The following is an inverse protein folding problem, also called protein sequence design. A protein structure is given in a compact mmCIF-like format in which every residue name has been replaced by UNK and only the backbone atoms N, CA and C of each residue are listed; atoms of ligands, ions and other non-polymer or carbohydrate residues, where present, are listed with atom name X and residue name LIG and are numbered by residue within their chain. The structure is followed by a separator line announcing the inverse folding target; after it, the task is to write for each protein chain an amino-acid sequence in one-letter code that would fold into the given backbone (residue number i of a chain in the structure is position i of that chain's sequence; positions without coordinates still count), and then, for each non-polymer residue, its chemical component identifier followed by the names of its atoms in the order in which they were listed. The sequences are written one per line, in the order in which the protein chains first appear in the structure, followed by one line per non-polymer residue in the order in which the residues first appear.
data_IF_661675208637
#
_entry.id   IF_661675208637
#
_cell.length_a   1.000
_cell.length_b   1.000
_cell.length_c   1.000
_cell.angle_alpha   90.00
_cell.angle_beta   90.00
_cell.angle_gamma   90.00
#
_symmetry.space_group_name_H-M   'P 1'
#
loop_
_entity.id
_entity.type
_entity.pdbx_description
1 polymer ?
#
# COMPACT_ATOMS: atom_id res chain seq x y z
N UNK A 1 1.02 -24.26 -4.49
CA UNK A 1 0.98 -24.84 -3.33
C UNK A 1 1.55 -23.70 -2.45
N UNK A 2 1.29 -23.31 -1.22
CA UNK A 2 1.62 -22.47 -0.65
C UNK A 2 1.96 -23.70 0.60
N UNK A 3 3.07 -23.36 1.04
CA UNK A 3 4.64 -23.93 2.04
C UNK A 3 4.76 -23.03 3.54
N UNK A 4 4.31 -23.17 4.18
CA UNK A 4 4.74 -22.47 5.41
C UNK A 4 6.46 -22.87 6.08
N UNK A 5 7.24 -21.95 6.28
CA UNK A 5 8.39 -21.87 6.95
C UNK A 5 8.86 -23.56 7.74
N UNK A 6 7.49 -23.65 8.30
CA UNK A 6 8.06 -24.83 9.47
C UNK A 6 7.69 -25.93 8.80
N UNK A 7 7.76 -26.06 7.33
CA UNK A 7 7.16 -27.24 6.84
C UNK A 7 8.74 -27.87 5.88
N UNK A 8 9.17 -26.78 5.77
CA UNK A 8 10.78 -26.97 4.92
C UNK A 8 11.53 -28.12 5.53
N UNK A 9 11.30 -28.31 6.66
CA UNK A 9 12.26 -29.87 7.49
C UNK A 9 11.45 -30.95 7.42
N UNK A 10 9.97 -31.46 6.38
CA UNK A 10 9.62 -32.49 6.29
C UNK A 10 9.96 -33.31 5.34
N UNK A 11 10.30 -34.52 5.62
CA UNK A 11 10.46 -35.69 4.98
C UNK A 11 9.73 -36.21 4.04
N UNK A 12 8.16 -35.45 3.90
CA UNK A 12 7.79 -35.96 2.51
C UNK A 12 7.82 -34.83 1.84
N UNK A 13 7.93 -33.69 1.78
CA UNK A 13 7.87 -32.30 1.02
C UNK A 13 8.61 -32.29 -0.31
N UNK A 14 9.70 -33.20 -0.61
CA UNK A 14 10.72 -33.75 -2.26
C UNK A 14 9.17 -34.60 -2.65
N UNK A 15 8.41 -35.17 -1.87
CA UNK A 15 7.20 -35.99 -2.74
C UNK A 15 6.25 -35.43 -3.36
N UNK A 16 5.89 -34.21 -1.90
CA UNK A 16 4.81 -33.04 -2.70
C UNK A 16 4.90 -32.44 -4.07
N UNK A 17 6.57 -32.07 -3.68
CA UNK A 17 6.64 -31.05 -4.47
C UNK A 17 6.97 -31.48 -6.27
N UNK A 18 6.72 -32.72 -6.38
CA UNK A 18 6.48 -33.62 -7.50
C UNK A 18 4.96 -33.51 -8.23
N UNK A 19 4.00 -32.87 -7.66
CA UNK A 19 2.50 -32.69 -7.73
C UNK A 19 2.19 -31.32 -7.85
N UNK A 20 2.84 -30.57 -8.69
CA UNK A 20 2.91 -29.28 -8.87
C UNK A 20 3.67 -28.71 -9.89
N UNK A 21 3.10 -27.85 -10.29
CA UNK A 21 3.74 -27.27 -11.21
C UNK A 21 4.90 -25.67 -10.72
N UNK A 22 4.35 -25.32 -10.14
CA UNK A 22 5.34 -24.47 -8.97
C UNK A 22 4.80 -23.84 -7.67
N UNK A 23 5.44 -23.48 -6.94
CA UNK A 23 5.25 -23.57 -5.43
C UNK A 23 5.25 -22.19 -5.11
N UNK A 24 4.51 -21.63 -4.13
CA UNK A 24 4.95 -20.13 -3.24
C UNK A 24 5.42 -20.69 -1.37
N UNK A 25 6.49 -19.89 -1.66
CA UNK A 25 7.01 -20.39 -0.11
C UNK A 25 7.30 -19.00 0.39
N UNK A 26 6.64 -19.00 1.70
CA UNK A 26 6.24 -17.30 2.24
C UNK A 26 7.89 -17.70 3.88
N UNK A 27 9.13 -17.33 3.19
CA UNK A 27 10.38 -17.41 3.78
C UNK A 27 10.81 -16.00 4.19
N UNK A 28 10.39 -15.00 4.01
CA UNK A 28 10.77 -13.59 4.74
C UNK A 28 9.32 -12.91 5.34
N UNK A 29 9.55 -12.50 6.38
CA UNK A 29 8.67 -11.57 6.72
C UNK A 29 7.12 -12.57 8.05
N UNK A 30 6.68 -11.34 9.12
CA UNK A 30 5.69 -11.88 10.03
C UNK A 30 4.38 -12.53 9.15
N UNK A 31 3.76 -13.57 9.15
CA UNK A 31 2.63 -13.85 9.03
C UNK A 31 1.42 -13.81 9.79
N UNK A 32 0.19 -14.16 9.59
CA UNK A 32 -0.95 -13.61 10.94
C UNK A 32 -1.19 -14.74 11.58
N UNK A 33 -1.02 -14.94 13.12
CA UNK A 33 -0.84 -15.66 13.92
C UNK A 33 0.30 -16.04 14.27
N UNK A 34 1.64 -16.10 13.65
CA UNK A 34 2.90 -16.42 14.60
C UNK A 34 3.17 -15.28 15.04
N UNK A 35 3.88 -15.81 16.12
CA UNK A 35 4.23 -14.84 17.19
C UNK A 35 5.72 -14.17 17.02
N UNK A 36 5.91 -12.50 17.30
CA UNK A 36 6.84 -11.99 16.45
C UNK A 36 8.07 -12.29 17.35
N UNK A 37 9.05 -12.43 15.76
CA UNK A 37 10.25 -13.39 15.75
C UNK A 37 11.11 -12.41 14.79
N UNK A 38 12.29 -12.04 15.28
CA UNK A 38 13.20 -11.03 14.21
C UNK A 38 13.88 -12.35 13.36
N UNK A 39 13.80 -13.79 13.86
CA UNK A 39 14.73 -14.40 12.93
C UNK A 39 13.74 -15.02 11.72
N UNK A 40 12.12 -14.45 11.76
CA UNK A 40 11.97 -14.07 10.12
C UNK A 40 12.18 -13.07 9.15
N UNK A 41 13.13 -12.38 9.84
CA UNK A 41 13.87 -10.61 8.85
C UNK A 41 14.78 -11.19 8.62
N UNK A 42 15.86 -12.25 8.61
CA UNK A 42 17.04 -12.98 8.96
C UNK A 42 17.58 -13.34 7.49
N UNK A 43 17.88 -12.62 6.74
CA UNK A 43 18.49 -12.55 5.38
C UNK A 43 19.40 -13.67 5.04
N UNK A 44 20.14 -14.28 6.39
CA UNK A 44 21.11 -15.72 6.05
C UNK A 44 20.43 -16.99 6.07
N UNK A 45 19.84 -16.76 6.56
CA UNK A 45 17.90 -18.10 6.95
C UNK A 45 17.29 -17.82 6.11
N UNK A 46 17.35 -17.17 5.41
CA UNK A 46 16.03 -17.05 4.28
C UNK A 46 16.73 -17.83 3.12
N UNK A 47 18.09 -17.27 2.66
CA UNK A 47 18.42 -17.84 1.63
C UNK A 47 18.68 -19.38 1.92
N UNK A 48 19.54 -19.96 2.87
CA UNK A 48 19.74 -20.98 3.13
C UNK A 48 18.06 -22.08 2.83
N UNK A 49 16.87 -21.29 3.65
CA UNK A 49 15.92 -21.76 3.23
C UNK A 49 15.64 -21.87 1.46
N UNK A 50 15.27 -20.87 1.35
CA UNK A 50 15.43 -20.76 -0.55
C UNK A 50 16.71 -22.14 -1.12
N UNK A 51 17.72 -22.44 -0.82
CA UNK A 51 18.63 -22.56 -1.44
C UNK A 51 18.15 -24.33 -1.38
N UNK A 52 17.68 -24.37 0.03
CA UNK A 52 16.75 -25.64 0.16
C UNK A 52 15.65 -26.04 -0.81
N UNK A 53 14.93 -24.92 -0.93
CA UNK A 53 13.51 -25.05 -2.26
C UNK A 53 14.02 -25.37 -3.42
N UNK A 54 15.26 -24.58 -3.45
CA UNK A 54 15.19 -24.75 -5.33
C UNK A 54 16.02 -25.91 -5.53
N UNK A 55 16.77 -26.89 -4.36
CA UNK A 55 17.56 -28.08 -4.81
C UNK A 55 16.17 -28.76 -4.94
N UNK A 56 15.05 -28.95 -4.59
CA UNK A 56 13.48 -29.78 -4.89
C UNK A 56 13.47 -29.89 -6.30
N UNK A 57 14.04 -28.86 -6.81
CA UNK A 57 13.88 -28.83 -8.29
C UNK A 57 12.79 -28.21 -9.16
N UNK A 58 11.53 -27.59 -8.25
CA UNK A 58 10.41 -27.47 -8.72
C UNK A 58 10.90 -25.71 -8.97
N UNK A 59 9.92 -25.34 -10.12
CA UNK A 59 10.25 -23.33 -9.63
C UNK A 59 9.30 -23.02 -8.71
N UNK A 60 9.67 -22.08 -8.64
CA UNK A 60 9.18 -21.03 -6.68
C UNK A 60 8.83 -19.65 -7.01
N UNK A 61 8.20 -19.11 -6.27
CA UNK A 61 7.97 -17.99 -5.68
C UNK A 61 8.46 -17.98 -4.42
N UNK A 62 9.41 -16.46 -4.22
CA UNK A 62 9.39 -16.57 -2.97
C UNK A 62 8.26 -15.63 -1.87
N UNK A 63 8.08 -15.91 -1.55
CA UNK A 63 6.82 -15.54 -0.57
C UNK A 63 7.38 -14.01 0.92
N UNK A 64 7.07 -13.16 0.62
CA UNK A 64 7.10 -11.96 1.17
C UNK A 64 6.18 -11.69 2.15
N UNK A 65 6.07 -11.74 3.72
CA UNK A 65 5.35 -10.82 4.43
C UNK A 65 5.45 -9.48 4.67
N UNK A 66 4.36 -8.36 4.55
CA UNK A 66 5.10 -6.91 4.64
C UNK A 66 3.60 -6.33 5.31
N UNK A 67 3.23 -7.14 5.87
CA UNK A 67 2.13 -6.97 7.01
C UNK A 67 2.65 -6.40 8.11
N UNK A 68 1.61 -5.30 8.77
CA UNK A 68 2.39 -4.79 9.70
C UNK A 68 2.31 -5.93 11.38
N UNK A 69 2.62 -5.63 12.61
CA UNK A 69 2.10 -5.62 13.55
C UNK A 69 1.21 -4.44 14.25
N UNK A 70 0.24 -4.75 14.73
CA UNK A 70 -0.39 -3.77 15.62
C UNK A 70 -0.86 -3.94 17.16
N UNK A 71 -0.26 -3.17 18.27
CA UNK A 71 -0.56 -3.29 19.61
C UNK A 71 -1.57 -2.33 20.06
N UNK A 72 -2.49 -2.86 20.55
CA UNK A 72 -3.71 -2.02 21.31
C UNK A 72 -2.95 -1.98 22.59
N UNK A 73 -2.66 -0.04 23.31
CA UNK A 73 -2.15 0.12 24.29
C UNK A 73 -3.21 0.92 24.75
N UNK A 74 -3.69 0.80 26.54
CA UNK A 74 -4.57 1.29 26.96
C UNK A 74 -4.14 2.84 27.25
N UNK A 75 -5.36 3.47 28.24
CA UNK A 75 -4.32 5.23 28.46
C UNK A 75 -3.93 5.16 29.85
N UNK A 76 -3.17 4.10 30.22
CA UNK A 76 -1.79 3.83 30.88
C UNK A 76 -0.62 3.74 30.08
N UNK A 77 -0.66 3.40 28.73
CA UNK A 77 0.22 2.94 28.03
C UNK A 77 0.56 1.67 28.22
N UNK A 78 0.33 0.71 28.90
CA UNK A 78 0.49 -0.71 28.87
C UNK A 78 -0.47 -1.40 27.53
N UNK A 79 0.37 -2.35 27.01
CA UNK A 79 0.11 -3.50 25.83
C UNK A 79 -1.41 -4.13 26.50
N UNK A 80 -2.31 -3.87 25.86
CA UNK A 80 -3.77 -5.10 25.87
C UNK A 80 -3.11 -5.70 24.93
N UNK A 81 -3.24 -5.75 24.15
CA UNK A 81 -3.35 -7.03 22.79
C UNK A 81 -2.65 -6.26 21.61
N UNK A 82 -2.02 -7.42 21.10
CA UNK A 82 -1.28 -7.00 20.20
C UNK A 82 -1.92 -8.17 18.81
N UNK A 83 -1.87 -7.80 18.14
CA UNK A 83 -2.16 -9.25 17.00
C UNK A 83 -0.88 -8.26 15.64
N UNK A 84 -0.54 -9.67 14.50
CA UNK A 84 0.19 -9.87 14.28
C UNK A 84 -0.40 -9.77 12.73
N UNK A 85 0.12 -9.10 11.45
CA UNK A 85 -0.11 -9.11 10.29
C UNK A 85 -1.40 -8.51 10.21
N UNK A 86 -1.77 -7.19 10.26
CA UNK A 86 -3.34 -6.69 10.42
C UNK A 86 -3.36 -6.22 9.36
N UNK A 87 -4.48 -5.58 8.66
CA UNK A 87 -4.88 -4.97 7.66
C UNK A 87 -5.02 -3.18 8.19
N UNK A 88 -4.06 -2.66 8.00
CA UNK A 88 -3.62 -1.27 8.75
C UNK A 88 -5.11 0.01 7.56
N UNK A 89 -5.24 -0.54 6.35
CA UNK A 89 -5.89 0.66 5.26
C UNK A 89 -7.18 1.14 6.18
N UNK A 90 -8.26 0.33 6.68
CA UNK A 90 -9.75 0.02 7.36
C UNK A 90 -9.37 1.52 8.46
N UNK A 91 -7.75 1.16 9.47
CA UNK A 91 -7.23 1.76 10.77
C UNK A 91 -7.22 3.28 10.29
N UNK A 92 -6.28 3.33 8.81
CA UNK A 92 -5.79 4.65 8.38
C UNK A 92 -6.66 5.76 8.12
N UNK A 93 -7.85 5.43 7.61
CA UNK A 93 -9.34 5.83 6.81
C UNK A 93 -10.33 6.06 7.77
N UNK A 94 -10.26 5.44 8.67
CA UNK A 94 -11.16 5.32 9.90
C UNK A 94 -11.63 6.94 10.92
N UNK A 95 -12.36 7.39 10.56
CA UNK A 95 -12.86 8.70 11.33
C UNK A 95 -12.83 9.11 12.49
N UNK A 96 -12.94 8.25 13.32
CA UNK A 96 -13.41 7.76 14.25
C UNK A 96 -11.77 7.75 15.16
N UNK A 97 -10.94 7.48 14.49
CA UNK A 97 -9.66 7.29 14.63
C UNK A 97 -8.70 8.42 14.26
N UNK A 98 -7.57 9.46 14.84
CA UNK A 98 -7.02 10.41 14.99
C UNK A 98 -5.44 9.93 14.75
N UNK A 99 -4.81 10.69 14.15
CA UNK A 99 -3.39 10.50 13.73
C UNK A 99 -2.45 11.23 15.03
N UNK A 100 -1.92 10.08 16.25
CA UNK A 100 -1.17 10.90 16.90
C UNK A 100 0.17 11.54 16.34
N UNK A 101 0.57 12.55 16.26
CA UNK A 101 1.66 13.75 15.78
C UNK A 101 2.69 13.19 15.92
N UNK A 102 3.81 13.01 15.09
CA UNK A 102 5.18 12.47 15.11
C UNK A 102 4.79 11.11 14.68
N UNK A 103 6.28 11.03 13.33
CA UNK A 103 6.80 9.67 13.37
C UNK A 103 7.91 9.11 14.50
N UNK A 104 7.44 7.83 14.86
CA UNK A 104 8.35 7.14 15.21
C UNK A 104 8.99 6.40 14.53
N UNK A 105 9.96 6.31 14.50
CA UNK A 105 11.01 5.16 14.14
C UNK A 105 11.41 3.97 15.24
N UNK A 106 11.06 2.76 15.10
CA UNK A 106 11.54 1.74 15.84
C UNK A 106 12.41 1.26 15.61
N UNK A 107 13.39 1.28 16.32
CA UNK A 107 14.62 0.92 15.73
C UNK A 107 15.57 1.68 14.85
N UNK A 108 16.04 0.75 13.78
CA UNK A 108 17.29 1.56 12.63
C UNK A 108 15.86 2.50 11.84
N UNK A 109 14.73 1.76 11.06
CA UNK A 109 14.08 2.16 10.18
C UNK A 109 12.46 2.04 10.22
N UNK A 110 11.82 1.32 11.43
CA UNK A 110 10.64 0.87 11.48
C UNK A 110 9.54 1.95 11.16
N UNK A 111 8.86 2.23 10.32
CA UNK A 111 7.95 2.98 10.46
C UNK A 111 6.39 2.97 11.48
N UNK A 112 6.68 3.33 12.57
CA UNK A 112 5.28 3.29 13.84
C UNK A 112 4.22 4.06 13.13
N UNK A 113 3.02 3.88 13.06
CA UNK A 113 1.88 4.60 13.07
C UNK A 113 1.14 4.64 14.53
N UNK A 114 0.84 5.55 15.09
CA UNK A 114 0.36 5.68 16.54
C UNK A 114 -1.02 6.70 15.76
N UNK A 115 -2.30 5.74 16.20
CA UNK A 115 -3.58 6.14 16.28
C UNK A 115 -4.23 6.25 17.48
N UNK A 116 -5.21 7.21 17.65
CA UNK A 116 -5.72 7.49 18.57
C UNK A 116 -7.21 7.40 18.45
N UNK A 117 -8.07 6.58 19.62
CA UNK A 117 -9.48 6.57 19.50
C UNK A 117 -10.29 7.66 20.00
N UNK A 118 -11.21 8.51 19.90
CA UNK A 118 -12.10 9.55 19.89
C UNK A 118 -13.07 8.99 20.86
N UNK A 119 -14.00 8.24 20.41
CA UNK A 119 -15.05 7.37 21.21
C UNK A 119 -14.98 6.18 20.95
N UNK A 120 -16.00 6.01 22.08
CA UNK A 120 -15.64 3.66 21.51
C UNK A 120 -16.25 3.43 20.40
N UNK A 121 -15.16 2.52 19.67
CA UNK A 121 -15.63 1.93 18.84
C UNK A 121 -15.15 0.40 18.24
N UNK A 122 -16.05 0.11 17.51
CA UNK A 122 -16.22 -1.59 17.24
C UNK A 122 -15.07 -1.61 15.33
N UNK A 123 -13.80 -1.69 15.54
CA UNK A 123 -13.08 -2.21 14.34
C UNK A 123 -11.87 -3.18 14.06
N UNK A 124 -12.46 -4.00 13.24
CA UNK A 124 -11.79 -5.32 13.06
C UNK A 124 -11.50 -6.54 14.14
N UNK A 125 -12.89 -6.11 14.46
CA UNK A 125 -12.73 -7.53 16.22
C UNK A 125 -12.10 -6.75 17.61
N UNK A 126 -11.93 -5.73 17.17
CA UNK A 126 -11.37 -4.69 18.53
C UNK A 126 -12.69 -4.31 18.93
N UNK A 127 -12.86 -3.85 20.27
CA UNK A 127 -13.68 -2.72 21.01
C UNK A 127 -12.74 -1.74 21.79
N UNK A 128 -12.59 -0.74 20.85
CA UNK A 128 -11.57 0.37 21.51
C UNK A 128 -12.27 1.81 22.71
N UNK A 129 -11.68 1.75 23.46
CA UNK A 129 -12.49 2.51 24.90
C UNK A 129 -11.67 3.83 24.29
N UNK A 130 -11.91 5.21 24.46
CA UNK A 130 -11.91 6.56 23.92
C UNK A 130 -10.38 6.43 25.17
N UNK A 131 -9.60 7.30 23.62
CA UNK A 131 -8.05 7.32 24.48
C UNK A 131 -7.46 5.85 24.55
N UNK A 132 -7.88 5.06 23.83
CA UNK A 132 -6.86 3.86 23.33
C UNK A 132 -5.53 4.13 22.50
N UNK A 133 -4.53 3.77 22.55
CA UNK A 133 -3.80 4.02 21.93
C UNK A 133 -3.67 2.91 20.28
N UNK A 134 -3.61 2.39 19.15
CA UNK A 134 -3.05 1.58 18.35
C UNK A 134 -1.74 1.98 17.87
N UNK A 135 -0.63 0.92 18.39
CA UNK A 135 0.56 1.86 17.48
C UNK A 135 0.91 0.10 16.89
N UNK A 136 0.80 0.68 15.48
CA UNK A 136 0.89 -0.10 14.54
C UNK A 136 2.61 -0.24 14.15
N UNK A 137 3.46 -0.92 13.97
CA UNK A 137 4.67 -1.51 13.54
C UNK A 137 4.71 -1.82 12.55
N UNK A 138 5.40 -1.03 11.17
CA UNK A 138 5.16 -1.91 9.60
C UNK A 138 6.33 -3.11 9.95
N UNK A 139 6.18 -3.83 8.72
CA UNK A 139 7.62 -4.23 7.79
C UNK A 139 8.68 -3.47 7.34
N UNK A 140 9.96 -3.69 7.29
CA UNK A 140 11.09 -2.54 7.33
C UNK A 140 11.44 -2.67 5.86
N UNK A 141 10.59 -1.70 4.88
CA UNK A 141 10.51 -1.64 3.34
C UNK A 141 12.00 -2.01 3.13
N UNK A 142 13.18 -1.42 3.59
CA UNK A 142 14.50 -1.90 3.57
C UNK A 142 14.90 -3.03 3.39
N UNK A 143 14.62 -3.43 4.14
CA UNK A 143 14.62 -5.23 4.45
C UNK A 143 14.24 -6.17 3.33
N UNK A 144 13.26 -5.66 2.46
CA UNK A 144 12.15 -6.00 1.75
C UNK A 144 13.17 -5.57 -0.03
N UNK A 145 13.50 -4.36 0.15
CA UNK A 145 14.65 -3.53 -0.83
C UNK A 145 15.82 -4.10 -0.88
N UNK A 146 16.48 -4.74 0.37
CA UNK A 146 17.52 -5.75 0.75
C UNK A 146 17.36 -7.00 -0.02
N UNK A 147 16.35 -7.45 0.78
CA UNK A 147 15.84 -8.74 0.50
C UNK A 147 16.51 -9.42 -1.59
N UNK A 148 15.29 -8.66 -1.99
CA UNK A 148 15.50 -8.41 -3.22
C UNK A 148 16.65 -7.96 -4.27
N UNK A 149 17.36 -6.98 -3.87
CA UNK A 149 18.67 -7.13 -4.52
C UNK A 149 19.82 -8.08 -3.59
N UNK A 150 19.70 -8.93 -2.44
CA UNK A 150 20.76 -9.77 -2.42
C UNK A 150 19.80 -12.04 -3.12
N UNK A 151 18.05 -11.87 -3.20
CA UNK A 151 17.60 -13.01 -4.41
C UNK A 151 18.27 -13.01 -5.30
N UNK A 152 18.40 -11.78 -5.68
CA UNK A 152 18.84 -11.41 -7.34
C UNK A 152 20.44 -12.44 -7.26
N UNK A 153 21.00 -12.51 -6.30
CA UNK A 153 22.74 -12.66 -6.18
C UNK A 153 22.53 -14.11 -5.59
N UNK A 154 22.00 -14.42 -4.91
CA UNK A 154 21.73 -15.95 -4.73
C UNK A 154 21.79 -16.94 -5.81
N UNK A 155 21.82 -17.13 -6.99
CA UNK A 155 21.87 -17.86 -7.90
C UNK A 155 20.96 -18.99 -7.83
N UNK A 156 19.48 -18.86 -7.82
CA UNK A 156 18.82 -19.81 -7.25
C UNK A 156 18.16 -20.05 -8.89
N UNK A 157 18.08 -20.85 -9.18
CA UNK A 157 17.96 -21.53 -11.00
C UNK A 157 16.37 -21.68 -11.05
N UNK A 158 16.03 -21.85 -9.84
CA UNK A 158 14.36 -22.00 -10.28
C UNK A 158 13.59 -21.17 -9.23
N UNK A 159 13.90 -20.30 -9.15
CA UNK A 159 13.36 -18.79 -8.12
C UNK A 159 12.65 -17.82 -9.74
N UNK A 160 11.58 -17.96 -9.55
CA UNK A 160 10.85 -16.81 -10.61
C UNK A 160 10.34 -15.50 -9.75
N UNK A 161 10.75 -15.46 -8.78
CA UNK A 161 10.05 -13.67 -8.48
C UNK A 161 9.93 -13.73 -6.57
N UNK A 162 9.72 -12.50 -6.01
CA UNK A 162 8.73 -12.64 -5.15
C UNK A 162 7.38 -12.52 -4.87
N UNK A 163 6.59 -12.86 -4.25
CA UNK A 163 5.12 -12.52 -3.86
C UNK A 163 4.67 -11.94 -2.40
N UNK A 164 4.38 -11.10 -2.66
CA UNK A 164 3.65 -10.21 -1.03
C UNK A 164 2.27 -10.76 -0.65
N UNK A 165 2.23 -11.23 0.61
CA UNK A 165 1.57 -11.77 1.18
C UNK A 165 0.56 -10.61 1.86
N UNK A 166 -0.85 -11.12 1.41
CA UNK A 166 -1.99 -10.34 1.64
C UNK A 166 -2.65 -10.91 3.18
N UNK A 167 -3.60 -10.63 3.77
CA UNK A 167 -4.11 -11.11 3.91
C UNK A 167 -5.83 -11.65 3.27
N UNK A 168 -6.22 -12.89 3.61
CA UNK A 168 -7.67 -13.45 2.96
C UNK A 168 -8.91 -12.81 3.29
N UNK A 169 -9.56 -12.83 1.83
CA UNK A 169 -11.21 -11.62 2.32
C UNK A 169 -11.76 -13.07 2.73
N UNK A 170 -13.00 -12.61 2.98
CA UNK A 170 -13.87 -13.45 3.72
C UNK A 170 -14.37 -14.21 2.59
N UNK A 171 -14.26 -15.73 2.91
CA UNK A 171 -14.95 -16.30 1.73
C UNK A 171 -13.51 -16.99 0.97
N UNK A 172 -12.26 -15.96 1.36
CA UNK A 172 -10.80 -16.85 0.52
C UNK A 172 -10.36 -18.02 1.17
N UNK A 173 -9.95 -18.91 0.75
CA UNK A 173 -9.33 -20.13 1.37
C UNK A 173 -7.86 -20.03 1.32
N UNK A 174 -7.12 -18.68 0.65
CA UNK A 174 -5.84 -18.50 0.75
C UNK A 174 -5.44 -17.12 0.64
N UNK A 175 -4.05 -16.98 1.12
CA UNK A 175 -3.69 -14.98 0.59
C UNK A 175 -3.73 -15.19 -0.35
N UNK A 176 -3.78 -15.81 -1.37
CA UNK A 176 -3.23 -15.93 -3.01
C UNK A 176 -4.49 -15.70 -3.93
N UNK A 177 -4.80 -14.96 -4.32
CA UNK A 177 -5.52 -14.73 -5.35
C UNK A 177 -4.75 -15.66 -6.95
N UNK A 178 -5.94 -16.68 -7.74
CA UNK A 178 -5.24 -16.70 -9.02
C UNK A 178 -4.97 -15.49 -9.63
N UNK A 179 -5.47 -14.47 -9.31
CA UNK A 179 -4.92 -13.20 -10.36
C UNK A 179 -3.51 -12.61 -10.00
N UNK A 180 -3.35 -12.52 -8.66
CA UNK A 180 -2.26 -12.25 -8.05
C UNK A 180 -1.15 -13.34 -8.36
N UNK A 181 -1.45 -14.74 -8.23
CA UNK A 181 -0.47 -15.71 -8.81
C UNK A 181 0.11 -15.95 -10.33
N UNK A 182 -0.98 -15.29 -11.45
CA UNK A 182 -0.90 -15.17 -12.70
C UNK A 182 -0.05 -13.97 -12.89
N UNK A 183 -0.04 -12.74 -12.71
CA UNK A 183 0.73 -11.95 -12.43
C UNK A 183 2.06 -11.86 -11.80
N UNK A 184 2.25 -13.17 -10.82
CA UNK A 184 3.67 -13.06 -10.47
C UNK A 184 4.32 -13.99 -11.58
N UNK A 185 4.01 -14.95 -12.34
CA UNK A 185 4.55 -15.88 -13.42
C UNK A 185 4.63 -14.92 -14.74
N UNK A 186 4.03 -13.66 -15.15
CA UNK A 186 4.40 -12.89 -15.80
C UNK A 186 5.90 -12.24 -16.05
N UNK A 187 6.25 -12.25 -17.33
CA UNK A 187 7.66 -11.63 -17.24
C UNK A 187 7.66 -10.05 -16.65
N UNK A 188 8.26 -9.56 -15.61
CA UNK A 188 8.77 -8.30 -14.77
C UNK A 188 8.37 -8.63 -13.13
N UNK A 189 8.13 -7.30 -12.48
CA UNK A 189 7.76 -7.25 -11.60
C UNK A 189 6.49 -6.88 -11.32
N UNK A 190 5.61 -7.69 -11.00
CA UNK A 190 4.07 -7.61 -10.50
C UNK A 190 3.59 -5.66 -10.02
N UNK A 191 2.50 -5.05 -11.13
CA UNK A 191 2.21 -4.13 -9.75
C UNK A 191 1.04 -4.04 -10.07
N UNK A 192 0.31 -3.16 -9.38
CA UNK A 192 -1.08 -2.52 -8.98
C UNK A 192 -1.92 -1.96 -10.43
N UNK A 193 -2.69 -2.39 -10.74
CA UNK A 193 -3.25 -1.68 -11.84
C UNK A 193 -4.59 -0.60 -11.39
N UNK A 194 -3.72 0.56 -10.93
CA UNK A 194 -4.60 2.04 -10.75
C UNK A 194 -5.26 2.64 -11.81
N UNK A 195 -6.24 3.31 -11.93
CA UNK A 195 -7.51 3.98 -12.56
C UNK A 195 -7.64 4.98 -11.97
N UNK A 196 -7.76 6.02 -13.29
CA UNK A 196 -8.67 7.17 -12.60
C UNK A 196 -9.78 7.75 -13.50
N UNK A 197 -10.25 7.73 -12.81
CA UNK A 197 -11.91 8.31 -13.95
C UNK A 197 -12.34 9.52 -13.43
N UNK A 198 -12.64 10.92 -13.48
CA UNK A 198 -13.22 11.88 -13.76
C UNK A 198 -14.69 12.09 -14.31
N UNK A 199 -15.37 12.36 -12.60
CA UNK A 199 -17.39 12.77 -13.11
C UNK A 199 -17.20 14.45 -13.37
N UNK A 200 -17.93 14.59 -14.11
CA UNK A 200 -17.97 16.29 -14.26
C UNK A 200 -19.40 16.64 -13.27
N UNK A 201 -19.49 18.00 -12.65
CA UNK A 201 -20.41 17.97 -11.80
C UNK A 201 -21.04 18.98 -12.05
N UNK A 202 -22.50 19.19 -12.37
CA UNK A 202 -23.06 20.51 -12.21
C UNK A 202 -22.29 21.96 -11.57
N UNK A 203 -22.11 22.75 -12.59
CA UNK A 203 -21.34 24.09 -12.03
C UNK A 203 -22.01 25.39 -12.35
N UNK A 204 -21.69 26.50 -11.52
CA UNK A 204 -22.13 27.79 -12.07
C UNK A 204 -21.24 28.44 -13.20
N UNK A 205 -21.77 29.17 -13.62
CA UNK A 205 -20.81 30.38 -15.02
C UNK A 205 -19.49 30.61 -14.59
N UNK A 206 -18.72 30.39 -15.09
CA UNK A 206 -16.99 30.81 -15.09
C UNK A 206 -16.61 29.47 -13.84
N UNK A 207 -16.91 28.58 -13.71
CA UNK A 207 -16.70 27.64 -12.56
C UNK A 207 -16.79 25.68 -13.35
N UNK A 208 -15.84 24.84 -13.18
CA UNK A 208 -15.66 23.43 -13.29
C UNK A 208 -15.54 22.99 -12.41
N UNK A 209 -16.89 21.97 -11.98
CA UNK A 209 -16.82 21.21 -10.59
C UNK A 209 -16.71 19.76 -11.81
N UNK A 210 -15.82 18.80 -10.39
CA UNK A 210 -16.15 17.77 -10.72
C UNK A 210 -15.56 16.84 -9.53
N UNK A 211 -15.18 14.84 -9.31
CA UNK A 211 -15.05 14.45 -8.43
C UNK A 211 -13.77 13.67 -9.31
N UNK A 212 -13.08 12.70 -8.36
CA UNK A 212 -11.80 11.94 -9.00
C UNK A 212 -12.53 10.54 -8.63
N UNK A 213 -12.16 9.30 -9.02
CA UNK A 213 -12.37 8.44 -8.69
C UNK A 213 -11.00 7.84 -8.78
N UNK A 214 -10.29 7.02 -7.62
CA UNK A 214 -9.07 6.04 -7.76
C UNK A 214 -9.20 4.93 -7.26
N UNK A 215 -8.91 3.68 -8.69
CA UNK A 215 -9.70 2.59 -8.01
C UNK A 215 -7.83 1.66 -8.58
N UNK A 216 -7.80 0.64 -7.89
CA UNK A 216 -6.88 -0.48 -8.08
C UNK A 216 -7.87 -1.65 -8.67
N UNK A 217 -7.51 -1.57 -10.03
CA UNK A 217 -8.31 -3.02 -10.45
C UNK A 217 -7.66 -4.23 -10.13
N UNK A 218 -6.39 -4.41 -10.00
CA UNK A 218 -5.71 -5.48 -9.17
C UNK A 218 -6.08 -5.82 -7.85
N UNK A 219 -5.49 -7.08 -7.55
CA UNK A 219 -5.18 -7.78 -6.01
C UNK A 219 -4.17 -7.75 -5.65
N UNK A 220 -3.03 -6.40 -6.00
CA UNK A 220 -2.00 -5.99 -5.55
C UNK A 220 -1.87 -4.48 -5.29
N UNK A 221 -1.77 -4.30 -3.52
CA UNK A 221 -1.91 -3.32 -2.83
C UNK A 221 -1.12 -2.55 -3.17
N UNK A 222 -0.96 -1.34 -3.15
CA UNK A 222 0.15 -0.24 -2.98
C UNK A 222 1.05 -0.34 -1.39
N UNK A 223 2.18 0.25 -0.83
CA UNK A 223 2.43 0.37 0.14
C UNK A 223 2.53 1.52 1.07
N UNK A 224 2.91 1.66 2.04
CA UNK A 224 1.89 3.18 2.91
C UNK A 224 3.12 4.13 2.93
N UNK A 225 2.75 5.37 2.10
CA UNK A 225 3.58 5.91 2.29
C UNK A 225 4.28 7.35 3.40
N UNK A 226 4.96 7.47 4.22
CA UNK A 226 4.89 8.39 5.43
C UNK A 226 5.69 10.01 4.75
N UNK A 227 5.69 10.37 3.86
CA UNK A 227 6.16 11.88 2.98
C UNK A 227 6.45 11.26 1.54
N UNK A 228 5.97 12.12 1.08
CA UNK A 228 6.62 12.11 -0.56
C UNK A 228 5.45 11.73 -1.53
N UNK A 229 5.11 10.26 -1.19
CA UNK A 229 4.67 9.41 -2.25
C UNK A 229 2.94 9.44 -1.39
N UNK A 230 2.65 8.38 -2.71
CA UNK A 230 1.01 8.00 -2.63
C UNK A 230 0.28 9.44 -2.74
N UNK A 231 0.17 10.11 -3.97
CA UNK A 231 -0.36 11.44 -4.57
C UNK A 231 -1.01 10.65 -5.56
N UNK A 232 -2.20 11.47 -6.04
CA UNK A 232 -3.21 11.87 -6.94
C UNK A 232 -2.48 13.10 -7.68
N UNK A 233 -1.81 13.71 -8.65
CA UNK A 233 -1.57 14.39 -8.76
C UNK A 233 -2.62 15.50 -9.88
N UNK A 234 -3.31 16.52 -9.76
CA UNK A 234 -4.20 16.82 -11.00
C UNK A 234 -3.77 18.63 -11.31
N UNK A 235 -3.44 18.78 -12.22
CA UNK A 235 -2.48 19.97 -12.41
C UNK A 235 -3.22 20.38 -13.96
N UNK A 236 -3.79 21.70 -13.79
CA UNK A 236 -4.82 22.45 -14.72
C UNK A 236 -4.55 23.82 -14.98
N UNK A 237 -3.36 23.48 -16.00
CA UNK A 237 -2.86 25.01 -16.43
C UNK A 237 -3.46 25.87 -17.03
N UNK A 238 -3.40 27.37 -16.28
CA UNK A 238 -4.70 28.04 -16.84
C UNK A 238 -6.03 27.98 -15.94
N UNK A 239 -5.99 27.38 -15.53
CA UNK A 239 -6.87 27.51 -14.07
C UNK A 239 -6.73 27.72 -13.06
N UNK A 240 -7.44 28.08 -12.00
CA UNK A 240 -7.47 27.93 -10.33
C UNK A 240 -8.12 27.58 -9.81
N UNK A 241 -7.41 26.36 -9.12
CA UNK A 241 -7.72 25.66 -7.73
C UNK A 241 -8.97 26.87 -6.64
N UNK A 242 -10.23 26.36 -6.61
CA UNK A 242 -10.88 27.30 -5.86
C UNK A 242 -11.34 26.58 -4.41
N UNK A 243 -11.73 24.89 -4.46
CA UNK A 243 -12.61 24.74 -3.61
C UNK A 243 -12.19 23.03 -3.24
N UNK A 244 -11.58 22.45 -2.58
CA UNK A 244 -11.06 21.05 -2.66
C UNK A 244 -11.80 20.36 -1.41
N UNK A 245 -13.07 19.40 -1.51
CA UNK A 245 -13.57 18.78 -0.77
C UNK A 245 -12.75 17.02 -1.19
N UNK A 246 -11.83 16.88 -0.04
CA UNK A 246 -11.36 15.96 0.43
C UNK A 246 -11.78 14.21 -0.45
N UNK A 247 -13.35 13.90 0.25
CA UNK A 247 -14.03 12.87 0.49
C UNK A 247 -13.49 11.77 1.35
N UNK A 248 -12.76 10.81 0.65
CA UNK A 248 -12.22 9.67 1.13
C UNK A 248 -10.51 9.61 1.32
N UNK A 249 -10.18 11.30 0.17
CA UNK A 249 -8.63 11.02 0.82
C UNK A 249 -8.21 11.69 1.86
N UNK A 250 -7.06 11.76 2.56
CA UNK A 250 -6.73 11.76 4.12
C UNK A 250 -6.01 13.28 4.00
N UNK A 251 -5.32 13.75 3.00
CA UNK A 251 -5.50 15.43 2.99
C UNK A 251 -4.64 15.74 1.70
N UNK A 252 -4.64 16.80 1.69
CA UNK A 252 -4.45 17.57 -0.17
C UNK A 252 -2.95 18.64 -0.22
N UNK A 253 -2.44 18.80 -0.50
CA UNK A 253 -1.34 19.58 -1.04
C UNK A 253 -1.88 20.62 -2.33
N UNK A 254 -1.46 21.74 -2.06
CA UNK A 254 -2.11 23.05 -3.04
C UNK A 254 -0.32 23.51 -3.53
N UNK A 255 -0.34 23.54 -5.12
CA UNK A 255 0.82 23.73 -5.80
C UNK A 255 0.71 24.66 -6.72
N UNK A 256 1.71 25.98 -6.91
CA UNK A 256 1.64 26.70 -7.97
C UNK A 256 2.48 26.11 -9.20
N UNK A 257 2.65 25.32 -10.40
CA UNK A 257 3.65 25.34 -11.27
C UNK A 257 4.09 27.05 -11.21
N UNK A 258 5.50 26.89 -11.46
CA UNK A 258 6.34 27.61 -11.55
C UNK A 258 7.31 26.96 -12.34
N UNK A 259 8.18 28.08 -13.56
CA UNK A 259 9.61 27.25 -13.96
C UNK A 259 10.48 26.82 -13.52
N UNK A 260 10.37 26.61 -12.09
CA UNK A 260 11.42 26.23 -10.88
C UNK A 260 10.95 24.95 -10.36
N UNK A 261 9.95 24.73 -10.11
CA UNK A 261 8.78 23.84 -9.83
C UNK A 261 9.15 23.81 -7.42
N UNK A 262 8.95 25.08 -7.22
CA UNK A 262 8.76 25.53 -5.98
C UNK A 262 7.27 25.53 -5.34
N UNK A 263 7.14 24.48 -4.75
CA UNK A 263 5.84 24.72 -3.92
C UNK A 263 5.88 25.67 -2.76
N UNK A 264 5.02 26.41 -2.60
CA UNK A 264 4.61 27.80 -1.86
C UNK A 264 2.91 27.63 -1.46
N UNK A 265 2.04 27.63 -0.53
CA UNK A 265 0.92 28.05 -0.66
C UNK A 265 0.41 29.10 -1.20
N UNK A 266 -0.34 29.07 -2.28
CA UNK A 266 -0.20 30.63 -2.78
C UNK A 266 -2.15 30.86 -3.58
N UNK A 267 -2.15 31.91 -3.25
CA UNK A 267 -4.04 32.32 -3.29
C UNK A 267 -4.26 32.11 -4.77
N UNK A 268 -3.90 31.34 -5.65
CA UNK A 268 -3.73 30.89 -7.11
C UNK A 268 -3.01 29.94 -7.78
N UNK A 269 -3.16 28.23 -6.94
CA UNK A 269 -2.99 27.38 -7.05
C UNK A 269 -3.64 26.86 -8.57
N UNK A 270 -2.48 26.15 -9.43
CA UNK A 270 -3.19 25.16 -10.70
C UNK A 270 -2.74 23.99 -10.36
N UNK A 271 -2.35 23.41 -9.39
CA UNK A 271 -1.85 21.91 -8.90
C UNK A 271 -2.46 21.54 -7.93
N UNK A 272 -3.47 20.38 -7.78
CA UNK A 272 -3.74 19.86 -6.27
C UNK A 272 -3.57 18.55 -6.35
N UNK A 273 -2.48 18.11 -5.25
CA UNK A 273 -2.10 17.02 -4.68
C UNK A 273 -3.10 15.76 -3.76
N UNK A 274 -3.51 15.11 -4.01
CA UNK A 274 -4.66 14.56 -3.39
C UNK A 274 -3.91 12.75 -2.80
N UNK A 275 -3.71 13.38 -1.35
CA UNK A 275 -3.19 12.05 -0.53
C UNK A 275 -3.58 10.98 -0.06
N UNK A 276 -3.45 9.80 -0.36
CA UNK A 276 -4.11 8.33 0.39
C UNK A 276 -3.01 7.83 1.04
N UNK A 277 -3.16 7.32 2.27
CA UNK A 277 -2.28 6.78 3.06
C UNK A 277 -1.46 5.34 2.06
N UNK A 278 -2.56 4.86 1.56
CA UNK A 278 -2.33 3.32 1.19
C UNK A 278 -3.37 2.93 -0.41
N UNK A 279 -3.47 2.45 -1.38
CA UNK A 279 -4.45 1.96 -1.83
C UNK A 279 -4.51 0.42 -1.37
N UNK A 280 -5.80 -0.37 -0.73
CA UNK A 280 -5.66 -1.86 -1.15
C UNK A 280 -6.03 -2.25 -2.41
N UNK A 281 -5.32 -3.36 -2.46
CA UNK A 281 -6.61 -4.68 -3.48
C UNK A 281 -7.93 -4.12 -3.49
N UNK A 282 -8.23 -4.33 -4.81
CA UNK A 282 -9.84 -3.52 -5.49
C UNK A 282 -10.83 -2.59 -4.81
N UNK A 283 -9.23 -1.93 -3.50
CA UNK A 283 -9.99 -0.28 -3.23
C UNK A 283 -10.54 1.17 -4.26
N UNK A 284 -11.62 1.81 -4.06
CA UNK A 284 -11.68 2.52 -4.63
C UNK A 284 -12.10 3.74 -3.25
N UNK A 285 -11.22 5.13 -4.03
CA UNK A 285 -11.30 5.86 -3.58
C UNK A 285 -12.14 7.46 -3.92
N UNK A 286 -13.37 7.89 -3.51
CA UNK A 286 -13.50 8.81 -4.03
C UNK A 286 -13.54 10.60 -3.76
N UNK A 287 -13.04 11.17 -4.03
CA UNK A 287 -13.12 12.88 -3.78
C UNK A 287 -14.61 13.24 -3.27
N UNK A 288 -14.56 14.10 -2.41
CA UNK A 288 -15.41 14.83 -2.93
C UNK A 288 -15.54 15.81 -4.23
N UNK A 289 -16.24 16.72 -4.08
CA UNK A 289 -16.65 17.98 -5.18
C UNK A 289 -15.13 18.92 -5.02
N UNK A 290 -15.01 18.98 -6.50
CA UNK A 290 -13.57 19.69 -6.29
C UNK A 290 -13.54 20.68 -7.64
N UNK A 291 -13.27 22.10 -7.35
CA UNK A 291 -14.06 23.07 -8.29
C UNK A 291 -12.37 24.54 -9.07
N UNK A 292 -12.69 24.28 -10.10
CA UNK A 292 -11.79 24.97 -10.50
C UNK A 292 -12.49 26.65 -11.04
N UNK A 293 -12.15 27.40 -11.15
CA UNK A 293 -11.45 28.79 -11.70
C UNK A 293 -11.11 29.03 -12.78
N UNK A 294 -11.44 28.79 -14.08
CA UNK A 294 -11.27 28.66 -15.79
C UNK A 294 -11.69 30.02 -16.87
N UNK A 295 -10.92 30.51 -17.36
CA UNK A 295 -11.22 31.36 -18.34
C UNK A 295 -12.16 30.64 -19.22
N UNK A 296 -12.11 29.55 -19.44
CA UNK A 296 -12.96 28.99 -20.45
C UNK A 296 -14.26 28.36 -20.08
N UNK A 297 -15.08 27.96 -21.29
CA UNK A 297 -15.68 26.99 -20.60
C UNK A 297 -15.45 25.14 -20.74
N UNK A 298 -14.39 24.59 -21.14
CA UNK A 298 -13.60 23.65 -20.56
C UNK A 298 -12.39 23.52 -20.48
N UNK A 299 -11.59 23.00 -20.01
CA UNK A 299 -10.23 23.00 -19.28
C UNK A 299 -9.60 21.66 -19.21
N UNK A 300 -8.62 21.44 -19.63
CA UNK A 300 -7.57 20.88 -19.58
C UNK A 300 -6.58 20.53 -18.41
N UNK A 301 -6.96 19.17 -18.01
CA UNK A 301 -6.36 18.53 -16.41
C UNK A 301 -5.47 17.76 -17.06
N UNK A 302 -4.42 17.71 -16.94
CA UNK A 302 -3.06 16.65 -16.50
C UNK A 302 -3.12 15.79 -14.65
N UNK A 303 -3.31 14.73 -15.39
CA UNK A 303 -3.55 13.56 -13.83
C UNK A 303 -2.30 12.60 -14.29
N UNK A 304 -1.34 12.58 -13.26
CA UNK A 304 -0.40 12.37 -12.67
C UNK A 304 -0.48 11.63 -11.43
N UNK A 305 0.45 10.24 -11.11
CA UNK A 305 0.27 9.66 -9.76
C UNK A 305 1.88 9.14 -9.69
N UNK A 306 1.96 9.06 -8.32
CA UNK A 306 3.55 8.28 -8.01
C UNK A 306 2.77 7.24 -6.72
N UNK A 307 3.01 6.22 -6.66
CA UNK A 307 2.32 5.38 -5.45
C UNK A 307 3.92 4.26 -5.07
N UNK A 308 4.18 4.35 -3.93
CA UNK A 308 4.86 3.31 -2.93
C UNK A 308 4.27 2.25 -3.44
N UNK A 309 5.54 1.08 -4.22
CA UNK A 309 4.66 -0.33 -3.89
C UNK A 309 5.81 -1.51 -2.77
N UNK A 310 5.12 -2.01 -2.56
CA UNK A 310 5.50 -3.01 -1.18
C UNK A 310 7.26 -3.51 -1.18
N UNK A 311 7.77 -3.51 -2.27
CA UNK A 311 9.27 -3.61 -2.65
C UNK A 311 10.19 -2.70 -2.35
N UNK A 312 9.54 -1.36 -2.58
CA UNK A 312 10.06 -0.28 -2.34
C UNK A 312 9.94 0.67 -3.68
N UNK A 313 10.08 0.32 -4.90
CA UNK A 313 9.95 0.87 -6.02
C UNK A 313 8.75 2.26 -5.73
N UNK A 314 8.51 3.15 -6.96
CA UNK A 314 7.67 3.94 -7.51
C UNK A 314 6.84 3.26 -8.80
N UNK A 315 5.58 3.39 -8.29
CA UNK A 315 4.78 3.06 -9.84
C UNK A 315 4.15 4.97 -10.29
N UNK A 316 4.85 5.18 -11.01
CA UNK A 316 4.53 6.62 -11.38
C UNK A 316 4.56 6.27 -13.35
N UNK A 317 3.66 6.18 -13.77
CA UNK A 317 3.45 6.21 -15.27
C UNK A 317 3.12 7.57 -15.56
N UNK A 318 3.30 7.77 -16.73
CA UNK A 318 2.97 8.81 -17.64
C UNK A 318 1.27 9.99 -17.16
N UNK A 319 1.51 10.85 -17.08
CA UNK A 319 0.85 12.05 -17.20
C UNK A 319 -0.73 11.77 -18.15
N UNK A 320 -1.59 11.36 -17.80
CA UNK A 320 -2.88 11.21 -19.05
C UNK A 320 -3.50 12.87 -19.11
N UNK A 321 -4.10 13.15 -19.92
CA UNK A 321 -5.03 14.35 -20.35
C UNK A 321 -6.18 13.62 -20.33
N UNK A 322 -6.75 15.27 -19.58
CA UNK A 322 -8.40 15.09 -19.73
C UNK A 322 -8.96 16.55 -20.17
N UNK A 323 -10.21 16.33 -20.57
CA UNK A 323 -10.60 17.77 -20.77
C UNK A 323 -12.20 17.73 -20.01
N UNK A 324 -12.07 18.68 -19.06
CA UNK A 324 -13.02 19.28 -18.44
C UNK A 324 -14.25 19.89 -19.04
N UNK A 325 -15.40 19.99 -18.88
CA UNK A 325 -16.42 20.55 -19.53
C UNK A 325 -16.81 20.62 -20.73
N UNK A 326 -17.88 20.33 -21.07
CA UNK A 326 -18.58 20.28 -22.43
C UNK A 326 -19.26 21.96 -23.07
#
# INVERSE_FOLDING_TARGET
MTIPRTALGDRDLPRVAKLTDFWVVFLFGQRPGEAEEFSFWDFYRTEQDARRVDALGEPFLLGVSTLATCSRLGPDGGVREVRTAFRLFPLLVHRGLERVPGSLLLGVDCQVVELRTRSRLGIDGWRLEPKDRLRMVRAPVHLVEELERLAGSWGLARHLGQLFYRLPEAGEGLSLSGAALAAALEPGAATPEIEVAIETLPARSGRLRFRVHLQNRSDLPTEIAALEHNFLTLHAPGARVHDVDLGEFSRYDLARSDARGERRGVLRADEVRLFVPMLEAGAEIVSGPLELIAPGRSQRLLISFDFLLPDGRVLAPPATEWELGN
#
